data_IF_591397725897
#
_entry.id   IF_591397725897
#
_cell.length_a   1.000
_cell.length_b   1.000
_cell.length_c   1.000
_cell.angle_alpha   90.00
_cell.angle_beta   90.00
_cell.angle_gamma   90.00
#
_symmetry.space_group_name_H-M   'P 1'
#
loop_
_entity.id
_entity.type
_entity.pdbx_description
1 polymer ?
#
# COMPACT_ATOMS: atom_id res chain seq x y z
N UNK A 1 -22.90 -1.43 4.80
CA UNK A 1 -22.31 -0.72 4.04
C UNK A 1 -20.66 -0.65 4.53
N UNK A 2 -20.04 -1.07 3.64
CA UNK A 2 -18.84 -0.76 3.74
C UNK A 2 -17.80 -0.36 2.91
N UNK A 3 -16.50 0.10 2.62
CA UNK A 3 -16.13 0.76 1.52
C UNK A 3 -16.15 1.98 0.69
N UNK A 4 -17.09 2.74 1.87
CA UNK A 4 -17.57 4.65 0.79
C UNK A 4 -16.57 5.08 0.36
N UNK A 5 -15.34 5.29 1.06
CA UNK A 5 -14.29 5.68 0.95
C UNK A 5 -13.74 5.47 -0.58
N UNK A 6 -13.45 3.86 -0.75
CA UNK A 6 -13.02 3.20 -2.08
C UNK A 6 -14.29 3.86 -3.44
N UNK A 7 -15.92 3.89 -3.22
CA UNK A 7 -16.75 4.36 -3.96
C UNK A 7 -16.72 5.91 -4.49
N UNK A 8 -16.09 6.62 -2.73
CA UNK A 8 -16.03 8.40 -3.24
C UNK A 8 -14.25 8.53 -4.27
N UNK A 9 -13.63 7.93 -3.92
CA UNK A 9 -12.13 7.80 -4.87
C UNK A 9 -12.84 7.33 -6.20
N UNK A 10 -13.62 6.49 -6.49
CA UNK A 10 -14.65 5.98 -7.64
C UNK A 10 -14.58 7.25 -8.60
N UNK A 11 -15.78 7.62 -7.93
CA UNK A 11 -16.58 8.77 -8.06
C UNK A 11 -16.12 10.08 -8.75
N UNK A 12 -15.40 9.91 -7.77
CA UNK A 12 -14.09 11.46 -8.26
C UNK A 12 -12.86 11.36 -9.45
N UNK A 13 -12.37 10.03 -9.74
CA UNK A 13 -12.16 9.84 -10.80
C UNK A 13 -12.87 9.65 -11.97
N UNK A 14 -14.25 9.44 -12.09
CA UNK A 14 -15.45 9.10 -13.22
C UNK A 14 -15.00 11.17 -13.84
N UNK A 15 -15.43 11.65 -12.52
CA UNK A 15 -15.74 13.01 -12.63
C UNK A 15 -14.38 13.69 -13.26
N UNK A 16 -13.25 13.68 -12.82
CA UNK A 16 -11.92 13.89 -13.43
C UNK A 16 -12.22 13.27 -14.88
N UNK A 17 -11.67 12.20 -15.18
CA UNK A 17 -12.14 11.28 -16.68
C UNK A 17 -13.11 12.19 -17.11
N UNK A 18 -14.32 12.71 -16.97
CA UNK A 18 -15.44 13.43 -17.51
C UNK A 18 -15.23 14.50 -18.11
N UNK A 19 -14.05 15.20 -17.26
CA UNK A 19 -14.11 16.54 -17.25
C UNK A 19 -13.08 17.54 -17.33
N UNK A 20 -11.92 16.37 -17.65
CA UNK A 20 -10.87 17.17 -17.58
C UNK A 20 -9.92 17.48 -18.79
N UNK A 21 -11.05 17.19 -19.83
CA UNK A 21 -10.67 18.03 -21.42
C UNK A 21 -10.86 19.63 -21.01
N UNK A 22 -12.05 20.14 -20.10
CA UNK A 22 -11.70 21.34 -19.99
C UNK A 22 -11.20 21.88 -19.36
N UNK A 23 -9.81 21.14 -18.80
CA UNK A 23 -9.26 21.60 -17.73
C UNK A 23 -7.73 21.75 -18.93
N UNK A 24 -7.83 21.40 -20.35
CA UNK A 24 -6.73 20.86 -20.64
C UNK A 24 -6.11 20.06 -20.91
N UNK A 25 -6.39 18.68 -20.55
CA UNK A 25 -6.13 17.62 -20.13
C UNK A 25 -6.50 16.45 -20.96
N UNK A 26 -5.77 15.34 -21.36
CA UNK A 26 -6.02 14.17 -22.58
C UNK A 26 -7.42 13.32 -21.47
N UNK A 27 -8.41 13.11 -22.03
CA UNK A 27 -9.08 12.40 -21.63
C UNK A 27 -8.77 11.17 -22.31
N UNK A 28 -8.08 10.95 -22.76
CA UNK A 28 -7.78 9.33 -23.69
C UNK A 28 -9.42 9.61 -24.41
N UNK A 29 -8.60 8.94 -26.26
CA UNK A 29 -9.44 8.74 -27.09
C UNK A 29 -10.60 6.96 -26.55
N UNK A 30 -11.61 7.44 -25.82
CA UNK A 30 -12.29 6.41 -25.30
C UNK A 30 -13.62 7.07 -26.37
N UNK A 31 -14.16 6.34 -27.34
CA UNK A 31 -15.02 6.50 -28.34
C UNK A 31 -15.34 6.26 -29.42
N UNK A 32 -13.90 6.21 -30.66
CA UNK A 32 -14.08 5.76 -31.13
C UNK A 32 -13.25 4.94 -32.22
N UNK A 33 -13.76 3.69 -31.09
CA UNK A 33 -12.10 2.39 -31.50
C UNK A 33 -11.73 2.09 -32.96
N UNK A 34 -12.78 2.62 -34.01
CA UNK A 34 -12.84 1.87 -35.50
C UNK A 34 -11.27 2.97 -36.33
N UNK A 35 -11.06 3.65 -35.99
CA UNK A 35 -10.01 5.06 -36.91
C UNK A 35 -8.84 4.97 -36.25
N UNK A 36 -8.55 4.48 -35.05
CA UNK A 36 -7.13 4.02 -34.32
C UNK A 36 -6.30 3.25 -35.45
N UNK A 37 -5.35 3.86 -36.31
CA UNK A 37 -4.51 3.16 -37.35
C UNK A 37 -3.57 2.69 -36.25
N UNK A 38 -2.91 1.76 -36.55
CA UNK A 38 -2.22 0.60 -35.71
C UNK A 38 -0.48 1.28 -35.01
N UNK A 39 0.01 2.28 -35.28
CA UNK A 39 0.34 3.35 -34.82
C UNK A 39 0.83 4.20 -34.05
N UNK A 40 -0.81 4.71 -33.62
CA UNK A 40 -0.65 5.73 -32.21
C UNK A 40 -0.50 5.13 -30.50
N UNK A 41 0.02 4.03 -29.92
CA UNK A 41 0.28 3.49 -28.99
C UNK A 41 -0.10 4.45 -28.11
N UNK A 42 0.54 5.58 -28.39
CA UNK A 42 0.40 7.01 -26.99
C UNK A 42 -0.63 6.89 -26.26
N UNK A 43 -1.79 7.11 -27.52
CA UNK A 43 -3.09 7.77 -27.07
C UNK A 43 -3.73 6.70 -25.80
N UNK A 44 -3.30 5.63 -25.25
CA UNK A 44 -4.12 4.69 -24.71
C UNK A 44 -4.21 5.11 -23.13
N UNK A 45 -3.80 5.83 -22.43
CA UNK A 45 -3.51 5.89 -21.24
C UNK A 45 -3.28 7.61 -20.29
N UNK A 46 -4.73 8.10 -20.39
CA UNK A 46 -4.21 9.69 -20.50
C UNK A 46 -4.25 10.21 -18.50
N UNK A 47 -4.79 9.35 -18.15
CA UNK A 47 -4.85 9.91 -16.41
C UNK A 47 -3.67 8.75 -15.56
N UNK A 48 -3.04 9.23 -15.24
CA UNK A 48 -1.81 8.83 -14.12
C UNK A 48 -2.87 8.73 -12.94
N UNK A 49 -2.92 8.12 -12.09
CA UNK A 49 -3.43 8.33 -10.75
C UNK A 49 -1.92 7.88 -9.20
N UNK A 50 -1.95 8.53 -8.62
CA UNK A 50 -0.71 8.69 -7.56
C UNK A 50 -1.10 8.55 -6.28
N UNK A 51 -0.83 7.06 -5.85
CA UNK A 51 -1.40 6.90 -4.13
C UNK A 51 0.25 7.18 -2.93
N UNK A 52 0.03 7.40 -2.26
CA UNK A 52 1.26 7.40 -0.90
C UNK A 52 -0.14 6.50 0.08
N UNK A 53 1.04 5.80 0.49
CA UNK A 53 0.15 4.71 2.09
C UNK A 53 -0.68 3.85 1.75
N UNK A 54 -2.26 4.56 2.78
CA UNK A 54 -3.35 4.33 1.98
C UNK A 54 -3.99 4.30 1.18
N UNK A 55 -3.68 5.66 0.83
CA UNK A 55 -3.90 5.77 -0.89
C UNK A 55 -3.61 4.68 -1.90
N UNK A 56 -2.24 4.58 -2.09
CA UNK A 56 -1.43 3.25 -2.84
C UNK A 56 -2.17 1.91 -2.68
N UNK A 57 -2.45 1.54 -1.45
CA UNK A 57 -3.35 0.41 -1.23
C UNK A 57 -4.91 0.64 -1.82
N UNK A 58 -5.48 2.02 -1.84
CA UNK A 58 -6.78 1.96 -2.22
C UNK A 58 -6.56 1.90 -3.55
N UNK A 59 -5.67 2.55 -4.10
CA UNK A 59 -5.45 2.64 -5.89
C UNK A 59 -5.08 1.29 -6.40
N UNK A 60 -4.50 0.44 -5.48
CA UNK A 60 -4.28 -0.79 -5.59
C UNK A 60 -5.16 -2.05 -5.68
N UNK A 61 -6.03 -1.79 -4.40
CA UNK A 61 -7.66 -2.33 -4.44
C UNK A 61 -8.36 -2.03 -6.05
N UNK A 62 -8.60 -1.07 -6.20
CA UNK A 62 -9.08 -0.17 -7.34
C UNK A 62 -8.88 -0.65 -8.35
N UNK A 63 -7.60 -1.18 -8.75
CA UNK A 63 -6.99 -1.73 -9.94
C UNK A 63 -7.45 -3.41 -10.30
N UNK A 64 -7.94 -3.74 -9.19
CA UNK A 64 -8.22 -5.47 -9.41
C UNK A 64 -9.54 -5.36 -10.17
N UNK A 65 -9.42 -6.30 -10.78
CA UNK A 65 -10.97 -6.19 -11.76
C UNK A 65 -12.38 -6.60 -11.29
N UNK A 66 -12.77 -5.67 -10.57
CA UNK A 66 -14.49 -6.11 -11.02
C UNK A 66 -15.05 -7.13 -11.80
N UNK A 67 -15.47 -7.84 -11.47
CA UNK A 67 -16.17 -8.82 -12.48
C UNK A 67 -17.83 -8.37 -12.81
N UNK A 68 -18.51 -7.12 -12.14
CA UNK A 68 -19.68 -6.67 -12.27
C UNK A 68 -19.29 -5.48 -11.20
N UNK A 69 -20.55 -4.33 -11.81
CA UNK A 69 -20.73 -3.14 -11.18
C UNK A 69 -20.82 -3.09 -9.65
N UNK A 70 -19.11 -2.09 -9.89
CA UNK A 70 -19.64 -1.22 -8.85
C UNK A 70 -20.97 -0.31 -8.95
N UNK A 71 -21.65 -0.02 -8.11
CA UNK A 71 -22.64 1.11 -8.76
C UNK A 71 -22.07 2.54 -9.06
N UNK A 72 -22.15 3.14 -10.28
CA UNK A 72 -21.35 4.17 -10.99
C UNK A 72 -20.20 3.78 -12.12
N UNK A 73 -20.56 2.78 -12.56
CA UNK A 73 -19.71 1.96 -13.49
C UNK A 73 -18.02 2.15 -13.32
N UNK A 74 -17.39 2.27 -12.24
CA UNK A 74 -16.19 2.23 -11.97
C UNK A 74 -15.15 0.79 -12.56
N UNK A 75 -16.02 0.06 -12.89
CA UNK A 75 -15.35 -1.52 -13.43
C UNK A 75 -14.89 -1.26 -14.33
N UNK A 76 -15.68 -0.42 -15.66
CA UNK A 76 -14.78 -0.40 -16.90
C UNK A 76 -13.74 0.32 -17.39
N UNK A 77 -14.05 1.84 -16.47
CA UNK A 77 -12.90 2.80 -17.21
C UNK A 77 -12.05 2.91 -16.46
N UNK A 78 -11.97 2.63 -14.76
CA UNK A 78 -10.60 2.56 -14.39
C UNK A 78 -9.56 2.01 -14.87
N UNK A 79 -9.66 0.93 -15.68
CA UNK A 79 -8.95 -0.31 -16.83
C UNK A 79 -7.98 0.61 -17.64
N UNK A 80 -8.06 1.59 -18.07
CA UNK A 80 -7.39 2.78 -18.79
C UNK A 80 -6.28 3.45 -18.69
N UNK A 81 -5.76 3.17 -17.41
CA UNK A 81 -4.90 4.13 -16.43
C UNK A 81 -3.27 3.56 -16.00
N UNK A 82 -2.56 4.22 -16.24
CA UNK A 82 -1.09 4.17 -15.18
C UNK A 82 -1.47 4.37 -14.22
N UNK A 83 -0.29 3.75 -12.99
CA UNK A 83 -0.94 4.11 -11.58
C UNK A 83 0.65 3.92 -10.90
N UNK A 84 1.14 5.00 -9.79
CA UNK A 84 2.07 5.49 -8.90
C UNK A 84 1.48 5.02 -7.52
N UNK A 85 2.25 3.90 -7.24
CA UNK A 85 2.13 3.22 -5.51
C UNK A 85 3.49 3.31 -4.97
N UNK A 86 3.11 4.39 -3.85
CA UNK A 86 3.90 4.43 -3.34
C UNK A 86 3.80 4.13 -1.86
N UNK A 87 4.64 3.43 -1.07
CA UNK A 87 4.46 2.74 -0.08
C UNK A 87 3.62 1.27 0.22
N UNK A 88 2.37 1.68 -0.19
CA UNK A 88 1.82 0.28 0.14
C UNK A 88 0.90 -0.41 -0.62
N UNK A 89 0.65 -1.73 -1.20
CA UNK A 89 -0.34 -1.86 -1.87
C UNK A 89 -1.44 -3.01 -1.20
N UNK A 90 -1.80 -3.71 -2.10
CA UNK A 90 -3.12 -4.53 -1.54
C UNK A 90 -2.88 -5.73 -0.67
N UNK A 91 -1.67 -5.99 -1.11
CA UNK A 91 -1.02 -7.68 -0.12
C UNK A 91 -0.68 -6.86 1.27
N UNK A 92 -0.13 -5.17 1.83
CA UNK A 92 -0.24 -5.03 2.76
C UNK A 92 -1.46 -4.99 3.74
N UNK A 93 -2.36 -5.09 3.16
CA UNK A 93 -3.75 -5.60 3.89
C UNK A 93 -3.86 -7.00 4.31
N UNK A 94 -3.45 -8.28 3.34
CA UNK A 94 -2.86 -9.34 4.23
C UNK A 94 -1.89 -9.39 5.33
N UNK A 95 -1.14 -8.51 5.63
CA UNK A 95 0.05 -8.29 6.25
C UNK A 95 -1.06 -7.51 7.68
N UNK A 96 -1.64 -6.26 7.26
CA UNK A 96 -2.37 -5.94 8.55
C UNK A 96 -3.39 -6.47 9.26
N UNK A 97 -4.36 -7.20 8.19
CA UNK A 97 -5.06 -7.90 8.87
C UNK A 97 -5.49 -9.32 9.00
N UNK A 98 -3.97 -9.71 8.81
CA UNK A 98 -4.19 -11.56 8.69
C UNK A 98 -5.10 -12.01 7.80
N UNK A 99 -5.84 -11.38 7.07
CA UNK A 99 -7.03 -11.83 6.55
C UNK A 99 -6.46 -12.89 5.19
N UNK A 100 -6.96 -14.01 5.50
CA UNK A 100 -7.11 -15.16 4.47
C UNK A 100 -8.00 -15.18 4.00
N UNK A 101 -8.87 -15.64 3.16
CA UNK A 101 -10.01 -15.28 2.49
C UNK A 101 -11.33 -15.59 2.55
N UNK A 102 -11.72 -15.52 4.13
CA UNK A 102 -12.52 -16.11 4.59
C UNK A 102 -13.35 -15.12 5.40
N UNK A 103 -13.55 -13.72 4.79
CA UNK A 103 -14.77 -13.18 5.32
C UNK A 103 -14.35 -12.43 7.03
N UNK A 104 -13.32 -12.62 7.31
CA UNK A 104 -13.04 -12.11 8.86
C UNK A 104 -12.96 -10.78 8.94
N UNK A 105 -12.27 -10.36 7.92
CA UNK A 105 -12.12 -8.86 8.14
C UNK A 105 -13.74 -7.94 8.02
N UNK A 106 -15.00 -8.56 7.60
CA UNK A 106 -16.26 -8.05 7.47
C UNK A 106 -16.82 -7.98 9.38
N UNK A 107 -16.17 -9.41 9.71
CA UNK A 107 -16.84 -9.67 11.12
C UNK A 107 -15.88 -8.83 12.17
N UNK A 108 -14.82 -8.28 11.39
CA UNK A 108 -13.64 -8.25 12.25
C UNK A 108 -14.35 -6.58 12.21
N UNK A 109 -14.76 -5.87 11.03
CA UNK A 109 -15.07 -4.54 11.21
C UNK A 109 -16.52 -4.12 11.47
N UNK A 110 -17.58 -5.41 11.70
CA UNK A 110 -18.52 -5.58 12.33
C UNK A 110 -18.69 -5.32 13.98
N UNK A 111 -17.74 -6.20 14.59
CA UNK A 111 -17.30 -5.76 15.97
C UNK A 111 -16.84 -5.10 16.17
N UNK A 112 -15.86 -4.22 15.85
CA UNK A 112 -15.13 -2.96 15.66
C UNK A 112 -16.78 -1.73 16.03
N UNK A 113 -17.70 -1.74 14.48
CA UNK A 113 -18.77 -1.06 14.66
C UNK A 113 -19.68 -1.34 15.78
N UNK A 114 -19.70 -2.85 16.58
CA UNK A 114 -20.37 -2.57 17.63
C UNK A 114 -19.94 -2.08 19.31
N UNK A 115 -18.33 -2.10 19.49
CA UNK A 115 -17.43 -1.49 20.10
C UNK A 115 -17.67 -0.16 20.23
N UNK A 116 -17.60 0.40 19.01
CA UNK A 116 -17.63 1.88 18.91
C UNK A 116 -19.23 2.14 18.82
N UNK A 117 -20.30 1.50 18.56
CA UNK A 117 -21.80 2.36 19.37
C UNK A 117 -21.97 2.14 20.92
N UNK A 118 -21.28 1.33 21.09
CA UNK A 118 -21.08 1.08 22.79
C UNK A 118 -21.09 1.73 23.26
N UNK A 119 -19.03 2.37 22.93
CA UNK A 119 -18.88 3.45 23.72
C UNK A 119 -19.26 4.98 23.06
N UNK A 120 -20.12 5.22 22.46
CA UNK A 120 -20.71 6.42 22.07
C UNK A 120 -22.08 6.40 22.52
N UNK A 121 -22.75 5.09 22.85
CA UNK A 121 -24.28 5.13 23.95
C UNK A 121 -25.14 4.80 23.01
N UNK A 122 -24.99 4.36 21.52
CA UNK A 122 -25.89 3.99 20.87
C UNK A 122 -26.50 2.04 20.81
N UNK A 123 -26.78 1.65 20.82
CA UNK A 123 -27.91 0.53 20.09
C UNK A 123 -26.83 -0.30 19.78
N UNK A 124 -26.66 -2.35 20.45
CA UNK A 124 -25.79 -2.44 19.79
C UNK A 124 -25.67 -2.92 17.99
N UNK A 125 -25.38 -2.66 17.52
CA UNK A 125 -25.25 -3.26 15.82
C UNK A 125 -25.63 -5.09 15.88
N UNK A 126 -25.57 -5.37 16.57
CA UNK A 126 -26.34 -6.74 16.97
C UNK A 126 -28.03 -7.38 17.06
N UNK A 127 -28.04 -6.45 17.60
CA UNK A 127 -29.61 -6.05 18.01
C UNK A 127 -30.34 -5.50 16.96
N UNK A 128 -30.30 -4.37 16.73
CA UNK A 128 -30.87 -3.15 15.87
C UNK A 128 -29.84 -2.88 14.81
N UNK A 129 -29.33 -3.30 13.59
CA UNK A 129 -28.23 -2.54 12.83
C UNK A 129 -29.55 -1.12 12.70
N UNK A 130 -30.36 -0.96 12.20
CA UNK A 130 -30.62 -0.06 12.26
C UNK A 130 -30.71 1.23 12.47
N UNK A 131 -31.47 0.78 13.97
CA UNK A 131 -31.34 1.86 15.26
C UNK A 131 -29.74 2.28 15.67
N UNK A 132 -29.03 1.06 15.52
CA UNK A 132 -27.47 1.58 15.54
C UNK A 132 -26.90 2.86 14.65
N UNK A 133 -27.08 2.47 13.06
CA UNK A 133 -27.00 3.55 12.48
C UNK A 133 -27.67 5.05 12.42
N UNK A 134 -28.86 4.91 12.52
CA UNK A 134 -29.56 5.85 12.59
C UNK A 134 -29.08 6.92 14.27
N UNK A 135 -28.30 6.12 15.36
CA UNK A 135 -28.17 6.60 16.17
C UNK A 135 -26.70 7.12 15.87
N UNK A 136 -25.73 6.16 15.28
CA UNK A 136 -24.39 6.66 14.65
C UNK A 136 -24.24 8.06 13.97
N UNK A 137 -25.39 7.92 13.30
CA UNK A 137 -25.50 8.97 12.09
C UNK A 137 -25.81 10.44 13.03
N UNK A 138 -26.33 10.79 13.97
CA UNK A 138 -26.88 11.65 15.35
C UNK A 138 -25.50 11.96 16.03
N UNK A 139 -24.44 11.13 15.77
CA UNK A 139 -23.46 11.16 17.30
C UNK A 139 -22.15 12.87 15.93
N UNK A 140 -21.62 13.22 16.89
CA UNK A 140 -20.80 14.42 16.92
C UNK A 140 -19.77 13.97 15.81
N UNK A 141 -19.13 13.78 14.87
CA UNK A 141 -18.16 12.85 13.95
C UNK A 141 -16.71 13.21 14.20
N UNK A 142 -16.18 14.41 15.13
CA UNK A 142 -15.41 14.48 16.46
C UNK A 142 -15.23 13.63 17.24
N UNK A 143 -16.14 13.22 18.03
CA UNK A 143 -16.47 12.14 18.80
C UNK A 143 -16.42 10.81 18.28
N UNK A 144 -16.88 10.57 17.05
CA UNK A 144 -16.79 9.12 16.57
C UNK A 144 -15.49 8.82 16.33
N UNK A 145 -14.76 9.95 15.54
CA UNK A 145 -13.06 9.70 15.02
C UNK A 145 -12.42 9.71 16.48
N UNK A 146 -12.55 10.47 17.61
CA UNK A 146 -12.09 10.30 18.61
C UNK A 146 -11.99 8.77 19.40
N UNK A 147 -13.02 8.65 19.11
CA UNK A 147 -13.56 7.16 20.05
C UNK A 147 -13.57 5.48 19.26
N UNK A 148 -13.17 5.91 17.53
CA UNK A 148 -12.53 5.19 16.88
C UNK A 148 -11.30 4.70 16.92
N UNK A 149 -10.57 6.17 16.88
CA UNK A 149 -8.81 6.02 16.91
C UNK A 149 -8.63 5.55 18.40
N UNK A 150 -9.67 5.20 19.40
CA UNK A 150 -8.99 4.98 20.88
C UNK A 150 -9.03 3.23 20.85
N UNK A 151 -9.71 3.00 19.69
CA UNK A 151 -9.62 1.28 19.79
C UNK A 151 -8.52 0.69 18.69
N UNK A 152 -7.66 1.77 18.28
CA UNK A 152 -5.95 0.59 17.76
C UNK A 152 -5.40 1.04 19.16
N UNK A 153 -5.48 1.66 20.12
CA UNK A 153 -4.77 1.51 21.41
C UNK A 153 -3.80 0.17 21.33
N UNK A 154 -2.38 0.14 21.13
CA UNK A 154 -1.86 -0.92 21.72
C UNK A 154 -1.80 -2.48 20.28
N UNK A 155 -2.32 -2.10 19.30
CA UNK A 155 -2.84 -3.13 18.43
C UNK A 155 -2.33 -3.46 16.98
N UNK A 156 -1.00 -2.34 16.97
CA UNK A 156 -0.39 -2.32 15.93
C UNK A 156 -0.56 -1.02 15.49
N UNK A 157 -0.40 -0.90 13.82
CA UNK A 157 -0.29 0.09 13.46
C UNK A 157 -2.31 0.94 13.24
N UNK A 158 -2.24 2.29 13.27
CA UNK A 158 -3.63 2.85 14.05
C UNK A 158 -4.66 2.59 13.53
N UNK A 159 -4.57 2.07 12.11
CA UNK A 159 -5.89 1.84 11.10
C UNK A 159 -6.70 0.82 12.04
N UNK A 160 -8.34 1.34 12.28
CA UNK A 160 -9.28 0.38 12.86
C UNK A 160 -10.14 -0.16 11.88
N UNK A 161 -10.83 0.63 11.36
CA UNK A 161 -11.42 0.53 9.76
C UNK A 161 -10.74 0.26 8.66
N UNK A 162 -10.54 -0.75 8.21
CA UNK A 162 -9.66 -0.53 6.69
C UNK A 162 -10.67 -1.36 5.68
N UNK A 163 -10.14 -1.65 4.42
CA UNK A 163 -11.12 -2.02 3.46
C UNK A 163 -11.27 -3.02 3.17
N UNK A 164 -12.87 -3.21 3.57
CA UNK A 164 -13.36 -4.84 3.67
C UNK A 164 -13.33 -5.31 2.34
N UNK A 165 -12.81 -6.46 2.26
CA UNK A 165 -12.97 -7.45 1.37
C UNK A 165 -13.90 -8.60 0.86
N UNK A 166 -14.64 -8.95 2.08
CA UNK A 166 -15.96 -10.33 1.80
C UNK A 166 -16.90 -9.79 3.46
N UNK A 167 -18.06 -10.21 3.29
CA UNK A 167 -18.41 -10.31 1.96
C UNK A 167 -18.70 -9.39 0.72
N UNK A 168 -18.79 -9.54 -0.47
CA UNK A 168 -18.99 -8.93 -1.54
C UNK A 168 -19.64 -7.66 -1.82
N UNK A 169 -19.70 -6.64 -0.86
CA UNK A 169 -20.24 -5.25 -0.62
C UNK A 169 -20.39 -4.45 -2.25
N UNK A 170 -21.60 -4.20 -2.49
CA UNK A 170 -21.88 -3.55 -3.59
C UNK A 170 -20.49 -3.22 -4.28
N UNK A 171 -19.95 -3.82 -5.08
CA UNK A 171 -18.59 -3.09 -6.19
C UNK A 171 -17.76 -4.40 -5.82
N UNK A 172 -17.30 -5.24 -4.76
CA UNK A 172 -15.86 -6.09 -5.49
C UNK A 172 -16.66 -7.36 -4.99
N UNK A 173 -17.38 -7.67 -6.22
CA UNK A 173 -17.87 -9.06 -6.66
C UNK A 173 -17.13 -10.60 -6.12
N UNK A 174 -15.86 -9.82 -5.88
CA UNK A 174 -15.09 -11.36 -5.62
C UNK A 174 -14.00 -10.64 -4.06
N UNK A 175 -13.26 -12.10 -4.00
CA UNK A 175 -12.08 -11.72 -3.17
C UNK A 175 -11.38 -11.18 -4.20
N UNK A 176 -10.11 -9.98 -4.19
CA UNK A 176 -9.37 -9.68 -4.86
C UNK A 176 -7.77 -10.44 -4.76
N UNK A 177 -7.78 -10.78 -3.76
CA UNK A 177 -7.14 -11.81 -3.93
C UNK A 177 -6.67 -13.18 -4.41
N UNK A 178 -8.27 -14.05 -4.74
CA UNK A 178 -8.95 -14.89 -5.53
C UNK A 178 -8.83 -14.46 -7.25
N UNK A 179 -8.71 -13.09 -7.22
CA UNK A 179 -8.94 -12.53 -8.55
C UNK A 179 -7.46 -11.81 -9.27
N UNK A 180 -6.53 -12.05 -8.35
CA UNK A 180 -5.44 -12.37 -8.04
C UNK A 180 -4.65 -13.62 -8.81
N UNK A 181 -5.02 -14.52 -8.30
CA UNK A 181 -4.35 -16.23 -8.69
C UNK A 181 -5.72 -16.36 -10.05
N UNK A 182 -6.94 -16.12 -10.45
CA UNK A 182 -8.02 -16.66 -11.35
C UNK A 182 -7.74 -15.36 -12.57
N UNK A 183 -7.57 -14.27 -12.57
CA UNK A 183 -7.10 -13.38 -13.12
C UNK A 183 -6.86 -13.72 -14.76
N UNK A 184 -7.59 -13.52 -16.01
CA UNK A 184 -8.02 -12.56 -16.80
C UNK A 184 -7.24 -11.35 -17.33
N UNK A 185 -5.50 -12.34 -17.42
CA UNK A 185 -4.22 -11.59 -17.80
C UNK A 185 -4.64 -10.10 -18.58
N UNK A 186 -5.38 -9.68 -19.44
CA UNK A 186 -5.88 -8.18 -19.78
C UNK A 186 -6.24 -7.08 -19.35
N UNK A 187 -6.22 -7.31 -18.11
CA UNK A 187 -6.80 -5.80 -17.45
C UNK A 187 -5.54 -5.86 -16.23
N UNK A 188 -4.50 -5.94 -16.17
CA UNK A 188 -3.66 -5.27 -15.77
C UNK A 188 -3.02 -4.36 -16.01
N UNK A 189 -2.25 -2.60 -15.47
CA UNK A 189 -1.37 -1.49 -16.11
C UNK A 189 -0.32 -1.67 -15.64
N UNK A 190 0.13 -0.72 -16.10
CA UNK A 190 1.68 -0.79 -16.18
C UNK A 190 1.98 0.12 -14.71
N UNK A 191 2.90 -0.03 -13.71
CA UNK A 191 2.67 -0.01 -12.62
C UNK A 191 4.02 0.65 -12.00
N UNK A 192 4.51 1.21 -11.52
CA UNK A 192 5.21 2.31 -10.90
C UNK A 192 4.92 2.33 -9.75
N UNK A 193 6.00 1.53 -8.97
CA UNK A 193 5.61 1.28 -7.43
C UNK A 193 6.90 1.84 -6.43
N UNK A 194 6.76 2.05 -5.46
CA UNK A 194 8.23 3.01 -4.65
C UNK A 194 7.64 2.79 -3.37
N UNK A 195 8.92 3.08 -2.76
CA UNK A 195 8.58 2.42 -1.37
C UNK A 195 10.40 3.45 -0.58
N UNK A 196 10.43 3.74 0.69
CA UNK A 196 11.45 4.30 1.78
C UNK A 196 11.75 3.06 2.30
N UNK A 197 13.51 2.95 2.19
CA UNK A 197 14.65 2.04 3.24
C UNK A 197 13.83 2.13 4.50
N UNK A 198 13.36 3.04 5.52
CA UNK A 198 13.26 2.98 6.56
C UNK A 198 11.89 3.16 6.73
N UNK A 199 10.67 2.75 6.15
CA UNK A 199 9.48 2.85 6.05
C UNK A 199 8.79 1.86 7.47
N UNK A 200 9.78 1.16 7.96
CA UNK A 200 9.24 0.49 9.34
C UNK A 200 9.46 1.10 10.77
N UNK A 201 10.35 2.36 10.84
CA UNK A 201 10.48 3.18 11.64
C UNK A 201 9.42 4.20 12.04
N UNK A 202 8.92 4.62 11.06
CA UNK A 202 7.05 5.58 11.20
C UNK A 202 6.14 4.20 11.81
N UNK A 203 6.35 2.72 11.18
CA UNK A 203 5.44 1.80 12.09
C UNK A 203 5.40 1.89 13.43
N UNK A 204 6.71 1.85 13.28
CA UNK A 204 7.36 1.24 15.46
C UNK A 204 6.86 2.57 16.04
N UNK A 205 7.02 4.14 15.52
CA UNK A 205 6.87 4.85 16.61
C UNK A 205 5.13 4.94 16.34
N UNK A 206 4.96 4.82 15.54
CA UNK A 206 3.14 4.84 15.63
C UNK A 206 2.68 4.02 17.06
N UNK A 207 3.18 2.68 16.24
CA UNK A 207 2.47 1.23 17.22
C UNK A 207 3.34 1.38 18.57
N UNK A 208 3.98 2.16 19.15
CA UNK A 208 5.05 2.26 20.17
C UNK A 208 5.37 3.88 20.82
N UNK A 209 4.29 4.77 20.84
CA UNK A 209 4.60 5.85 20.97
C UNK A 209 5.11 6.57 22.65
N UNK A 210 4.52 5.20 22.91
CA UNK A 210 5.34 5.58 24.61
C UNK A 210 6.75 5.65 24.90
N UNK A 211 7.32 4.37 24.06
CA UNK A 211 8.79 4.00 23.86
C UNK A 211 9.19 4.90 22.56
N UNK A 212 9.00 5.77 21.87
CA UNK A 212 9.77 6.22 21.03
C UNK A 212 9.38 7.39 20.47
N UNK A 213 8.15 7.73 21.36
CA UNK A 213 7.74 9.38 20.83
C UNK A 213 7.01 9.57 19.47
N UNK A 214 6.02 10.01 19.01
CA UNK A 214 5.40 10.09 17.90
C UNK A 214 6.18 10.40 16.88
N UNK A 215 7.46 11.19 17.11
CA UNK A 215 7.94 11.55 15.73
C UNK A 215 9.73 11.00 15.85
N UNK A 216 9.70 9.77 16.88
CA UNK A 216 10.69 9.20 17.17
C UNK A 216 11.80 10.14 17.66
N UNK A 217 11.25 10.87 18.69
CA UNK A 217 12.10 11.68 19.76
C UNK A 217 12.38 11.17 20.90
N UNK A 218 12.26 10.16 21.26
CA UNK A 218 12.55 9.32 22.42
C UNK A 218 13.94 7.64 21.41
N UNK A 219 14.96 8.24 21.53
CA UNK A 219 15.72 7.65 20.60
C UNK A 219 16.14 6.47 21.24
N UNK A 220 14.90 5.15 21.97
CA UNK A 220 15.65 3.84 23.27
C UNK A 220 16.29 3.06 22.51
N UNK A 221 17.49 3.02 22.90
CA UNK A 221 18.49 2.13 22.68
C UNK A 221 17.43 0.34 23.23
N UNK A 222 17.43 -0.87 22.20
CA UNK A 222 16.62 -1.73 22.63
C UNK A 222 17.38 -2.83 22.76
N UNK A 223 17.12 -3.90 24.39
CA UNK A 223 18.01 -4.69 24.96
C UNK A 223 17.49 -5.92 23.67
N UNK A 224 17.93 -7.47 23.30
CA UNK A 224 17.50 -8.07 22.48
C UNK A 224 16.38 -8.72 22.90
N UNK A 225 15.92 -8.67 24.83
CA UNK A 225 14.47 -9.11 25.46
C UNK A 225 13.57 -8.19 24.76
N UNK A 226 13.69 -6.71 24.76
CA UNK A 226 12.50 -5.43 24.59
C UNK A 226 12.45 -5.91 23.27
N UNK A 227 13.37 -5.87 22.04
CA UNK A 227 12.98 -5.82 20.88
C UNK A 227 12.36 -7.29 20.63
N UNK A 228 12.91 -8.33 20.82
CA UNK A 228 11.77 -9.52 20.70
C UNK A 228 10.36 -9.38 21.35
N UNK A 229 9.97 -8.49 22.91
CA UNK A 229 8.55 -8.27 22.97
C UNK A 229 7.84 -7.38 21.99
N UNK A 230 8.72 -6.34 21.40
CA UNK A 230 8.12 -5.18 20.73
C UNK A 230 7.85 -5.58 19.03
N UNK A 231 8.72 -6.94 18.55
CA UNK A 231 8.64 -7.78 17.48
C UNK A 231 7.09 -8.08 17.49
N UNK A 232 7.24 -9.56 18.61
CA UNK A 232 5.79 -10.33 19.16
C UNK A 232 4.45 -9.95 19.23
N UNK A 233 4.70 -8.59 19.82
CA UNK A 233 3.34 -7.72 19.34
C UNK A 233 3.16 -7.20 18.13
N UNK A 234 3.97 -7.07 17.55
CA UNK A 234 3.63 -5.91 16.49
C UNK A 234 3.61 -6.95 15.00
N UNK A 235 3.97 -8.21 15.16
CA UNK A 235 3.75 -9.48 14.24
C UNK A 235 3.09 -9.70 14.43
N UNK A 236 1.88 -10.51 15.72
CA UNK A 236 1.24 -11.08 15.90
C UNK A 236 -0.15 -11.42 15.28
N UNK A 237 0.22 -11.07 13.90
CA UNK A 237 -0.73 -11.38 12.71
C UNK A 237 -0.16 -12.81 11.85
N UNK A 238 1.46 -12.90 11.87
CA UNK A 238 2.51 -13.73 11.46
C UNK A 238 2.57 -14.82 12.70
N UNK A 239 2.09 -16.13 12.23
CA UNK A 239 2.91 -17.31 13.34
C UNK A 239 4.11 -16.81 14.03
N UNK A 240 4.07 -17.56 15.25
CA UNK A 240 5.82 -16.68 16.32
C UNK A 240 6.46 -17.23 15.47
N UNK A 241 6.83 -18.42 14.73
CA UNK A 241 7.77 -19.29 14.38
C UNK A 241 8.54 -17.97 13.13
N UNK A 242 7.52 -17.99 12.62
CA UNK A 242 8.14 -16.35 11.24
C UNK A 242 8.56 -15.24 12.08
N UNK A 243 7.82 -14.82 12.96
CA UNK A 243 8.12 -13.99 13.55
C UNK A 243 9.65 -13.71 14.44
N UNK A 244 9.84 -15.26 14.83
CA UNK A 244 11.15 -15.06 15.65
C UNK A 244 11.70 -15.58 14.46
N UNK A 245 11.81 -16.03 13.42
CA UNK A 245 12.52 -16.08 12.28
C UNK A 245 13.30 -14.82 11.26
N UNK A 246 11.95 -14.18 10.89
CA UNK A 246 12.89 -12.28 10.78
C UNK A 246 13.67 -11.75 11.61
N UNK A 247 13.66 -12.09 13.12
CA UNK A 247 14.36 -11.35 14.00
C UNK A 247 15.41 -11.79 14.19
N UNK A 248 15.68 -13.40 13.62
CA UNK A 248 16.97 -14.39 13.64
C UNK A 248 17.93 -14.10 15.33
N UNK A 249 19.14 -13.94 15.58
CA UNK A 249 19.79 -13.89 16.49
C UNK A 249 20.02 -12.31 16.51
N UNK A 250 19.60 -11.91 17.74
CA UNK A 250 19.32 -10.22 18.28
C UNK A 250 20.75 -10.21 19.33
N UNK A 251 21.42 -9.59 18.90
CA UNK A 251 22.77 -9.22 19.47
C UNK A 251 22.25 -8.61 21.18
N UNK A 252 22.55 -9.26 22.40
CA UNK A 252 22.38 -8.80 23.55
C UNK A 252 22.76 -7.52 23.99
N UNK A 253 24.39 -7.22 23.25
CA UNK A 253 24.96 -5.77 23.70
C UNK A 253 24.56 -4.64 22.91
N UNK A 254 24.41 -5.31 21.19
CA UNK A 254 23.65 -4.39 20.24
C UNK A 254 22.88 -3.65 20.16
N UNK A 255 22.14 -2.73 21.18
CA UNK A 255 21.12 -2.42 21.49
C UNK A 255 20.83 -1.28 20.13
N UNK A 256 21.58 -0.45 19.38
CA UNK A 256 21.28 -0.01 18.21
C UNK A 256 20.84 -0.83 17.30
N UNK A 257 21.69 -1.59 17.10
CA UNK A 257 21.30 -2.81 15.98
C UNK A 257 20.01 -3.53 16.05
N UNK A 258 20.05 -3.69 17.66
CA UNK A 258 18.50 -4.59 17.49
C UNK A 258 17.24 -3.31 17.20
N UNK A 259 17.54 -2.18 17.18
CA UNK A 259 16.34 -1.07 17.02
C UNK A 259 16.04 -1.26 15.02
N UNK A 260 17.75 -1.25 14.67
CA UNK A 260 17.64 -1.24 13.38
C UNK A 260 16.66 -2.66 12.11
N UNK A 261 17.25 -3.68 13.10
CA UNK A 261 16.77 -4.75 12.49
C UNK A 261 15.49 -4.36 12.89
N UNK A 262 14.47 -3.98 13.75
CA UNK A 262 13.19 -3.86 13.96
C UNK A 262 12.79 -3.25 12.84
N UNK A 263 13.46 -2.00 12.68
CA UNK A 263 12.94 -1.03 11.28
C UNK A 263 12.77 -2.02 10.11
N UNK A 264 14.24 -2.57 9.83
CA UNK A 264 14.11 -3.38 8.56
C UNK A 264 13.16 -4.42 8.44
N UNK A 265 12.79 -5.23 9.47
CA UNK A 265 11.99 -6.24 9.80
C UNK A 265 10.23 -5.45 9.37
N UNK A 266 9.91 -4.34 10.31
CA UNK A 266 9.13 -3.93 9.68
C UNK A 266 8.47 -3.43 8.50
N UNK A 267 9.77 -2.47 8.44
CA UNK A 267 9.49 -2.22 6.36
C UNK A 267 9.64 -3.06 5.76
N UNK A 268 10.01 -4.23 5.76
CA UNK A 268 10.53 -5.11 4.51
C UNK A 268 8.56 -5.89 4.86
N UNK A 269 7.98 -6.22 6.06
CA UNK A 269 6.67 -7.02 6.24
C UNK A 269 5.83 -6.28 5.67
N UNK A 270 5.98 -4.92 5.82
CA UNK A 270 4.37 -4.02 5.49
C UNK A 270 4.81 -3.31 4.16
N UNK A 271 5.81 -3.32 3.84
CA UNK A 271 5.57 -2.29 2.54
C UNK A 271 6.47 -3.06 1.24
N UNK A 272 7.89 -3.35 1.79
CA UNK A 272 8.85 -3.60 0.50
C UNK A 272 8.36 -5.12 0.05
N UNK A 273 8.08 -6.33 0.82
CA UNK A 273 7.83 -7.50 0.38
C UNK A 273 6.14 -7.56 -0.17
N UNK A 274 5.49 -6.90 0.04
CA UNK A 274 3.86 -7.05 -0.13
C UNK A 274 3.90 -6.31 -1.65
N UNK A 275 5.09 -5.39 -2.01
CA UNK A 275 5.33 -4.55 -2.93
C UNK A 275 5.86 -5.92 -4.35
N UNK A 276 6.74 -6.02 -3.97
CA UNK A 276 7.75 -7.89 -4.63
C UNK A 276 6.85 -8.80 -4.80
N UNK A 277 5.74 -8.80 -4.12
CA UNK A 277 4.64 -10.40 -4.82
C UNK A 277 3.83 -9.64 -5.14
N UNK A 278 3.50 -8.63 -5.43
CA UNK A 278 2.32 -7.86 -6.34
C UNK A 278 3.10 -7.56 -7.21
N UNK A 279 4.49 -7.58 -7.80
CA UNK A 279 4.88 -7.39 -8.76
C UNK A 279 5.48 -8.87 -9.29
N UNK A 280 5.86 -9.58 -8.50
CA UNK A 280 5.53 -11.34 -9.24
C UNK A 280 4.20 -11.81 -9.60
N UNK A 281 3.24 -11.33 -8.44
CA UNK A 281 1.58 -12.35 -9.06
C UNK A 281 1.36 -11.31 -10.53
N UNK A 282 1.97 -10.06 -10.94
CA UNK A 282 1.55 -9.48 -12.34
C UNK A 282 2.18 -9.90 -13.26
N UNK A 283 3.52 -10.20 -12.80
CA UNK A 283 4.58 -10.80 -14.24
C UNK A 283 4.38 -12.48 -14.42
N UNK A 284 4.08 -13.33 -13.49
CA UNK A 284 3.74 -14.61 -13.52
C UNK A 284 2.85 -15.04 -14.56
N UNK A 285 2.14 -14.27 -15.67
CA UNK A 285 1.44 -14.67 -16.87
C UNK A 285 2.21 -14.35 -17.75
N UNK A 286 2.94 -15.03 -19.06
CA UNK A 286 3.48 -15.05 -20.00
C UNK A 286 3.60 -14.30 -21.43
N UNK A 287 2.04 -13.89 -21.71
CA UNK A 287 1.12 -13.13 -22.49
C UNK A 287 -0.26 -12.85 -21.53
N UNK A 288 -1.06 -11.43 -22.45
CA UNK A 288 -2.65 -11.86 -22.18
C UNK A 288 -2.97 -12.41 -22.95
N UNK A 289 -4.23 -13.15 -22.53
CA UNK A 289 -4.95 -14.38 -22.93
C UNK A 289 -5.05 -13.63 -24.65
N UNK A 290 -5.31 -12.81 -25.26
CA UNK A 290 -5.44 -11.76 -26.43
C UNK A 290 -4.22 -11.65 -27.30
N UNK A 291 -2.54 -12.49 -26.84
CA UNK A 291 -1.28 -12.34 -27.34
C UNK A 291 -0.69 -10.75 -27.11
N UNK A 292 -0.81 -9.59 -25.84
CA UNK A 292 -0.67 -8.38 -25.95
C UNK A 292 0.34 -8.38 -24.93
N UNK A 293 0.92 -7.47 -25.45
CA UNK A 293 2.58 -7.40 -24.37
C UNK A 293 2.05 -7.02 -22.51
N UNK A 294 2.61 -7.60 -21.95
CA UNK A 294 2.08 -7.92 -20.56
C UNK A 294 2.09 -6.22 -19.98
N UNK A 295 1.67 -5.87 -18.85
CA UNK A 295 1.93 -4.98 -18.19
C UNK A 295 3.08 -4.61 -17.22
N UNK A 296 4.12 -3.35 -17.54
CA UNK A 296 4.83 -3.61 -17.19
C UNK A 296 5.06 -3.00 -15.75
N UNK A 297 6.10 -3.53 -14.75
CA UNK A 297 5.90 -3.62 -13.02
C UNK A 297 7.71 -2.79 -12.90
N UNK A 298 7.30 -1.34 -12.31
CA UNK A 298 8.89 -0.74 -12.02
C UNK A 298 8.87 -0.76 -10.42
N UNK A 299 9.91 -1.26 -10.27
CA UNK A 299 10.18 -0.76 -8.58
C UNK A 299 11.33 0.35 -7.99
N UNK A 300 11.13 1.40 -7.07
CA UNK A 300 12.24 1.77 -6.82
C UNK A 300 12.09 2.16 -5.59
N UNK A 301 13.10 1.53 -4.86
CA UNK A 301 13.35 2.36 -3.41
C UNK A 301 13.97 3.63 -3.48
N UNK A 302 13.20 4.81 -2.90
CA UNK A 302 13.94 5.53 -2.47
C UNK A 302 14.43 6.11 -1.23
N UNK A 303 15.71 6.15 -1.03
CA UNK A 303 16.76 7.13 0.23
C UNK A 303 16.19 8.67 0.23
N UNK A 304 15.25 8.75 0.93
CA UNK A 304 14.84 10.65 1.21
C UNK A 304 14.87 11.28 2.26
N UNK A 305 15.43 12.10 2.05
CA UNK A 305 15.95 13.46 3.31
C UNK A 305 15.24 14.81 2.66
N UNK A 306 13.80 15.12 3.18
CA UNK A 306 12.97 16.53 2.71
C UNK A 306 14.20 17.43 3.34
N UNK A 307 14.12 18.59 3.00
CA UNK A 307 14.38 20.27 3.44
C UNK A 307 14.04 20.03 5.12
N UNK A 308 12.89 19.90 5.11
CA UNK A 308 11.65 19.71 6.66
C UNK A 308 11.72 18.29 6.37
N UNK A 309 12.54 17.79 8.08
CA UNK A 309 12.11 16.66 8.88
C UNK A 309 11.69 16.67 10.05
N UNK A 310 10.35 16.58 10.11
CA UNK A 310 10.15 16.36 11.44
C UNK A 310 10.28 15.11 12.48
N UNK A 311 11.17 14.45 12.05
CA UNK A 311 11.43 12.78 12.16
C UNK A 311 12.74 12.83 12.58
N UNK A 312 12.73 12.21 14.16
CA UNK A 312 14.00 11.89 14.20
C UNK A 312 15.16 11.37 13.71
N UNK A 313 16.61 11.44 13.47
CA UNK A 313 17.62 11.04 12.46
C UNK A 313 17.46 9.72 12.54
N UNK A 314 17.39 8.86 13.43
CA UNK A 314 17.82 7.49 13.83
C UNK A 314 16.25 6.83 12.86
N UNK A 315 15.08 7.75 12.21
CA UNK A 315 14.15 7.14 11.18
C UNK A 315 14.83 7.01 9.99
N UNK A 316 15.63 7.64 9.51
CA UNK A 316 16.20 7.70 8.07
C UNK A 316 14.78 8.56 7.41
N UNK A 317 14.68 7.65 6.40
CA UNK A 317 13.75 8.41 5.12
C UNK A 317 12.33 7.38 5.97
N UNK A 318 11.37 8.07 6.47
CA UNK A 318 10.07 7.27 6.65
C UNK A 318 9.02 8.06 5.33
N UNK A 319 8.04 6.69 5.64
CA UNK A 319 7.53 7.09 4.00
C UNK A 319 6.79 7.73 3.90
N UNK A 320 6.52 9.13 4.56
CA UNK A 320 5.95 10.14 4.59
C UNK A 320 6.86 11.66 3.81
N UNK A 321 8.07 11.06 3.71
CA UNK A 321 9.34 12.28 3.23
C UNK A 321 8.91 12.00 1.37
N UNK A 322 8.48 10.97 1.43
CA UNK A 322 8.60 11.00 -0.75
C UNK A 322 7.27 12.18 -1.01
N UNK A 323 6.57 12.42 -0.30
CA UNK A 323 5.46 13.11 -0.51
C UNK A 323 6.27 14.52 -1.05
N UNK A 324 7.21 14.82 -0.23
CA UNK A 324 7.91 16.29 -0.45
C UNK A 324 8.94 15.88 -1.66
N UNK A 325 9.02 14.95 -2.10
CA UNK A 325 9.71 14.60 -3.32
C UNK A 325 9.07 14.72 -4.58
N UNK A 326 8.11 13.78 -4.46
CA UNK A 326 6.76 13.44 -5.70
C UNK A 326 6.50 15.03 -6.01
N UNK A 327 6.01 15.57 -4.72
CA UNK A 327 5.06 16.75 -4.61
C UNK A 327 6.11 17.99 -4.50
N UNK A 328 7.32 18.47 -5.00
CA UNK A 328 8.06 19.75 -4.31
C UNK A 328 7.19 20.59 -3.99
N UNK A 329 7.47 21.58 -3.50
CA UNK A 329 7.31 23.28 -3.34
C UNK A 329 7.63 23.98 -4.41
N UNK A 330 6.98 24.62 -5.34
CA UNK A 330 7.23 25.49 -6.62
C UNK A 330 8.50 26.34 -6.36
N UNK A 331 8.33 27.03 -5.16
CA UNK A 331 9.50 28.25 -5.00
C UNK A 331 10.90 27.59 -4.42
N UNK A 332 10.93 25.97 -4.34
CA UNK A 332 12.08 25.15 -4.17
C UNK A 332 13.00 25.85 -2.01
N UNK A 333 11.51 26.05 -1.81
CA UNK A 333 11.81 25.95 0.30
C UNK A 333 10.53 25.49 0.83
N UNK A 334 10.10 25.18 1.90
CA UNK A 334 9.18 25.15 2.85
C UNK A 334 9.17 25.53 3.84
N UNK A 335 8.07 26.54 4.35
CA UNK A 335 8.17 27.50 5.41
C UNK A 335 7.04 26.79 6.50
N UNK A 336 7.89 26.42 8.00
CA UNK A 336 7.14 25.90 8.98
C UNK A 336 7.35 26.32 10.32
N UNK A 337 6.42 27.25 10.84
CA UNK A 337 6.55 27.63 12.49
C UNK A 337 7.58 28.97 11.86
N UNK A 338 7.13 29.78 11.10
CA UNK A 338 7.90 30.69 10.85
C UNK A 338 9.23 30.53 10.49
N UNK A 339 9.61 29.35 9.85
CA UNK A 339 11.45 29.08 9.77
C UNK A 339 11.32 28.50 8.19
N UNK A 340 11.85 29.29 7.51
CA UNK A 340 12.20 28.47 5.95
C UNK A 340 13.06 27.80 5.93
N UNK A 341 12.88 26.30 5.44
CA UNK A 341 13.65 25.34 4.93
C UNK A 341 13.88 25.55 3.51
N UNK A 342 15.31 26.06 2.91
CA UNK A 342 15.73 25.16 1.46
C UNK A 342 16.15 24.37 1.58
N UNK A 343 15.97 23.52 -0.25
CA UNK A 343 16.61 22.72 -0.74
C UNK A 343 17.45 22.80 -1.23
N UNK A 344 18.72 21.80 -0.21
CA UNK A 344 20.23 21.45 -0.82
C UNK A 344 20.03 21.16 -2.22
N UNK A 345 21.48 21.43 -2.47
CA UNK A 345 21.47 20.97 -3.84
C UNK A 345 21.54 19.69 -4.45
N UNK A 346 21.89 18.59 -3.15
CA UNK A 346 21.63 17.51 -3.08
C UNK A 346 20.44 16.99 -3.58
N UNK A 347 19.23 17.54 -2.47
CA UNK A 347 17.89 18.03 -2.44
C UNK A 347 17.01 17.95 -3.66
N UNK A 348 17.74 19.13 -4.48
CA UNK A 348 17.28 19.71 -5.74
C UNK A 348 17.40 18.68 -7.01
N UNK A 349 18.84 17.75 -6.69
CA UNK A 349 19.08 17.07 -7.64
C UNK A 349 18.14 15.70 -7.89
N UNK A 350 17.98 15.27 -6.43
CA UNK A 350 16.78 14.16 -6.23
C UNK A 350 15.82 14.71 -6.43
N UNK A 351 15.17 15.69 -6.45
CA UNK A 351 13.57 16.07 -7.41
C UNK A 351 13.90 16.27 -8.63
N UNK A 352 14.95 16.02 -9.21
CA UNK A 352 14.98 16.46 -10.50
C UNK A 352 14.92 15.11 -10.91
N UNK A 353 15.88 14.15 -10.60
CA UNK A 353 15.74 12.89 -11.20
C UNK A 353 14.45 12.21 -10.83
N UNK A 354 13.97 12.20 -9.48
CA UNK A 354 12.70 11.65 -9.35
C UNK A 354 11.66 12.37 -10.15
N UNK A 355 11.25 13.59 -10.48
CA UNK A 355 10.50 14.20 -11.47
C UNK A 355 10.30 13.92 -13.07
N UNK A 356 11.97 13.96 -13.31
CA UNK A 356 12.30 13.14 -14.43
C UNK A 356 11.93 11.85 -14.73
N UNK A 357 11.86 11.02 -13.43
CA UNK A 357 10.84 9.72 -13.91
C UNK A 357 9.97 9.36 -13.79
N UNK A 358 8.80 10.52 -12.35
CA UNK A 358 7.36 10.21 -12.72
C UNK A 358 6.99 10.75 -14.12
N UNK A 359 7.49 11.76 -14.88
CA UNK A 359 7.03 12.66 -16.00
C UNK A 359 7.19 11.00 -17.38
N UNK A 360 8.57 11.11 -17.19
CA UNK A 360 8.40 9.56 -18.01
C UNK A 360 7.53 8.96 -17.97
N UNK A 361 7.38 8.18 -16.98
CA UNK A 361 6.81 6.70 -16.60
C UNK A 361 5.32 7.86 -16.95
N UNK A 362 5.31 8.62 -16.60
CA UNK A 362 3.81 9.64 -16.96
C UNK A 362 3.28 9.79 -18.52
N UNK A 363 4.34 9.63 -18.96
CA UNK A 363 4.36 9.73 -20.61
C UNK A 363 4.57 8.51 -21.58
N UNK A 364 4.38 7.61 -20.72
CA UNK A 364 4.98 6.21 -21.69
C UNK A 364 6.27 6.31 -22.01
N UNK A 365 7.41 7.06 -21.28
CA UNK A 365 8.64 7.19 -21.92
C UNK A 365 9.43 6.00 -21.45
N UNK A 366 10.83 5.19 -22.14
CA UNK A 366 11.61 4.33 -21.65
C UNK A 366 12.32 4.99 -20.13
N UNK A 367 11.79 4.27 -19.17
CA UNK A 367 12.13 4.70 -17.66
C UNK A 367 14.28 3.87 -17.84
N UNK A 368 14.91 4.96 -17.18
CA UNK A 368 16.27 4.48 -16.76
C UNK A 368 16.52 3.73 -15.61
N UNK A 369 15.21 2.72 -15.44
CA UNK A 369 15.38 1.61 -14.37
C UNK A 369 14.43 0.25 -14.84
N UNK A 370 15.50 -0.94 -14.76
CA UNK A 370 15.09 -2.31 -15.21
C UNK A 370 12.75 -2.28 -14.54
N UNK A 371 12.65 -2.91 -15.68
CA UNK A 371 11.00 -3.33 -15.65
C UNK A 371 11.69 -4.89 -14.46
N UNK A 372 11.14 -5.03 -14.01
CA UNK A 372 10.70 -6.01 -12.91
C UNK A 372 10.05 -7.14 -13.40
N UNK A 373 10.91 -8.51 -13.46
CA UNK A 373 10.53 -10.11 -13.93
C UNK A 373 10.88 -10.75 -12.67
N UNK A 374 10.01 -11.93 -13.24
CA UNK A 374 10.27 -13.43 -12.32
C UNK A 374 11.43 -13.67 -12.63
N UNK A 375 12.02 -13.89 -13.75
CA UNK A 375 13.14 -14.37 -14.33
C UNK A 375 14.40 -13.33 -13.95
N UNK A 376 14.29 -12.16 -14.31
CA UNK A 376 15.24 -11.48 -13.48
C UNK A 376 14.57 -10.19 -12.74
N UNK A 377 14.11 -10.46 -11.62
CA UNK A 377 13.32 -10.28 -10.54
C UNK A 377 14.32 -8.56 -9.88
N UNK A 378 14.73 -7.51 -10.86
CA UNK A 378 15.40 -6.14 -10.68
C UNK A 378 14.79 -5.02 -10.13
N UNK A 379 15.29 -4.47 -9.00
CA UNK A 379 14.73 -3.40 -9.19
C UNK A 379 15.79 -1.96 -8.59
N UNK A 380 15.04 -0.24 -8.54
CA UNK A 380 16.48 0.43 -8.66
C UNK A 380 16.37 1.01 -7.06
N UNK A 381 17.52 1.53 -6.65
CA UNK A 381 17.84 2.62 -5.60
C UNK A 381 17.90 3.45 -5.84
N UNK A 382 17.28 5.24 -5.65
CA UNK A 382 17.73 6.20 -5.61
C UNK A 382 18.25 6.76 -4.18
N UNK A 383 19.32 7.06 -4.65
CA UNK A 383 19.99 7.43 -3.27
C UNK A 383 19.97 9.17 -3.09
N UNK A 384 20.68 9.64 -2.22
CA UNK A 384 20.28 10.71 -1.57
C UNK A 384 20.85 12.08 -2.33
N UNK A 385 21.94 11.89 -3.12
CA UNK A 385 22.66 12.13 -4.43
C UNK A 385 22.05 12.32 -5.88
N UNK A 386 20.74 11.62 -5.79
CA UNK A 386 20.26 11.57 -6.98
C UNK A 386 20.66 10.82 -7.89
N UNK A 387 21.50 9.75 -7.78
CA UNK A 387 22.02 8.97 -8.12
C UNK A 387 21.07 7.60 -8.22
N UNK A 388 21.20 6.67 -9.23
CA UNK A 388 20.14 5.53 -9.52
C UNK A 388 20.83 4.43 -9.65
N UNK A 389 21.42 3.41 -8.42
CA UNK A 389 21.43 2.11 -8.68
C UNK A 389 21.19 0.86 -9.17
N UNK A 390 20.89 -0.19 -9.84
CA UNK A 390 20.47 -0.90 -9.87
C UNK A 390 20.29 -2.04 -9.16
N UNK A 391 19.68 -2.58 -8.22
CA UNK A 391 19.99 -3.91 -7.41
C UNK A 391 19.32 -5.17 -8.22
N UNK A 392 20.10 -6.15 -8.64
CA UNK A 392 19.79 -7.22 -9.83
C UNK A 392 19.26 -8.64 -8.66
N UNK A 393 19.92 -8.88 -7.62
CA UNK A 393 19.90 -9.89 -7.37
C UNK A 393 19.78 -10.01 -5.31
N UNK A 394 19.18 -8.69 -5.22
CA UNK A 394 19.06 -8.71 -3.38
C UNK A 394 17.51 -8.54 -3.13
N UNK A 395 16.58 -8.59 -4.02
CA UNK A 395 15.03 -8.80 -4.11
C UNK A 395 14.42 -9.66 -2.96
N UNK A 396 15.21 -11.04 -2.96
CA UNK A 396 15.09 -11.98 -2.43
C UNK A 396 15.71 -11.84 -1.21
N UNK A 397 15.31 -10.71 -0.14
CA UNK A 397 16.06 -10.47 1.00
C UNK A 397 15.44 -11.87 1.77
N UNK A 398 15.81 -12.19 2.49
CA UNK A 398 15.64 -13.73 3.37
C UNK A 398 14.32 -13.34 4.09
N UNK A 399 14.14 -12.08 4.56
CA UNK A 399 12.75 -11.59 4.91
C UNK A 399 11.91 -12.28 4.33
N UNK A 400 11.62 -11.10 2.75
CA UNK A 400 10.62 -11.79 1.68
C UNK A 400 10.46 -12.99 1.55
N UNK A 401 11.70 -13.94 1.57
CA UNK A 401 11.68 -15.31 1.73
C UNK A 401 11.21 -15.85 2.23
N UNK A 402 11.12 -15.72 3.49
CA UNK A 402 10.38 -15.94 5.40
C UNK A 402 9.22 -16.02 4.84
N UNK A 403 8.72 -14.48 5.03
CA UNK A 403 7.30 -14.32 4.37
C UNK A 403 6.35 -14.42 3.08
N UNK A 404 7.29 -15.07 2.52
CA UNK A 404 7.06 -15.25 0.81
C UNK A 404 5.34 -16.42 1.09
N UNK A 405 5.61 -17.52 1.93
CA UNK A 405 4.55 -18.71 2.47
C UNK A 405 3.33 -18.20 2.88
N UNK A 406 3.53 -16.94 3.52
CA UNK A 406 1.90 -16.25 3.93
C UNK A 406 1.56 -14.79 2.76
N UNK A 407 2.65 -14.78 1.90
CA UNK A 407 1.57 -14.08 1.11
C UNK A 407 1.44 -14.46 -0.58
N UNK A 408 1.50 -16.09 -0.72
CA UNK A 408 1.82 -16.91 -1.85
C UNK A 408 0.32 -17.47 -1.99
N UNK A 409 -0.32 -17.07 -2.83
CA UNK A 409 -1.34 -18.26 -3.16
C UNK A 409 -1.20 -19.25 -3.76
N UNK A 410 -1.40 -20.55 -3.15
CA UNK A 410 -1.00 -21.73 -3.76
C UNK A 410 -1.61 -21.96 -4.79
N UNK A 411 -0.76 -21.71 -5.56
CA UNK A 411 -1.45 -22.49 -7.32
C UNK A 411 -0.88 -23.88 -6.61
N UNK A 412 -2.33 -25.04 -6.32
CA UNK A 412 -2.23 -26.19 -5.99
C UNK A 412 -1.80 -26.40 -7.87
N UNK A 413 -1.34 -27.20 -7.80
CA UNK A 413 -1.07 -27.86 -9.62
C UNK A 413 -1.56 -28.27 -10.48
N UNK A 414 -2.76 -28.78 -10.13
CA UNK A 414 -4.53 -29.20 -10.28
C UNK A 414 -5.38 -27.79 -10.13
N UNK A 415 -6.08 -27.54 -11.15
CA UNK A 415 -6.65 -26.12 -11.10
C UNK A 415 -7.85 -25.94 -10.52
N UNK A 416 -7.90 -27.16 -9.84
CA UNK A 416 -9.20 -27.00 -9.03
C UNK A 416 -9.22 -26.78 -7.71
N UNK A 417 -10.33 -25.91 -6.84
CA UNK A 417 -10.06 -25.15 -5.76
C UNK A 417 -10.71 -26.05 -4.56
N UNK A 418 -9.82 -26.07 -4.26
CA UNK A 418 -9.56 -26.84 -2.68
C UNK A 418 -10.17 -25.66 -1.74
N UNK A 419 -11.64 -25.36 -1.50
CA UNK A 419 -11.64 -24.99 -0.35
C UNK A 419 -10.99 -25.11 0.39
N UNK A 420 -10.73 -24.80 1.44
CA UNK A 420 -10.16 -24.81 2.69
C UNK A 420 -11.33 -24.57 3.54
N UNK A 421 -12.25 -25.68 3.62
CA UNK A 421 -12.94 -26.06 4.79
C UNK A 421 -12.49 -25.80 6.10
N UNK A 422 -13.14 -24.41 6.71
CA UNK A 422 -12.03 -24.21 7.77
C UNK A 422 -12.56 -25.54 9.11
N UNK A 423 -11.51 -26.59 8.77
CA UNK A 423 -11.40 -27.33 10.38
C UNK A 423 -11.82 -26.22 11.68
N UNK A 424 -12.73 -26.26 12.15
CA UNK A 424 -12.62 -25.38 13.21
C UNK A 424 -12.34 -26.76 14.44
N UNK A 425 -11.04 -26.47 14.60
CA UNK A 425 -10.96 -26.82 15.84
C UNK A 425 -11.69 -26.35 17.51
N UNK A 426 -12.51 -27.09 17.36
CA UNK A 426 -12.92 -27.24 18.92
C UNK A 426 -12.05 -27.73 19.91
N UNK A 427 -11.78 -27.10 20.80
CA UNK A 427 -11.04 -27.43 21.86
C UNK A 427 -10.95 -25.94 22.99
#
# INVERSE_FOLDING_TARGET
>A
MGNQALSDIGKAYEWVSDNIKYFGGDKGRNGNQRLAKKEDRHSKYPITIVGHGCGALALSLLQMPSRGYLPGGLGSDYKSHQVVLDGMSILTLKALEGVDNTGESALNNLRLTQILAEKVGCPSARDDPDATMECLKGIEASRLVRTAASLSRGRGPPNVFLPQIYPPVEGFLYNPFRELKYQNESQFRDTYATFTSDAGSALLTTAFPKLFGAFGEKDVPLSANCAKKVARRFLRKFPQTVADELLGDLDINATTSNKDKLVQVFGEAYFKCPMVYLGEYRNDYKLDLEGRPKPKFYILEKKVNPPYNPFASWMGSVGFNTAQINFPHPDGQITVNNQTYKYTDEQKEQLRVNQKLLRSYMKLEKLPIPEFTLEEPAYSVMHLDGKISEEKTNFQSRNCEILRPYFKFHRDTYGTPFEYEPVFWFF
#
